data_IF_579134756422
#
_entry.id   IF_579134756422
#
_cell.length_a   1.000
_cell.length_b   1.000
_cell.length_c   1.000
_cell.angle_alpha   90.00
_cell.angle_beta   90.00
_cell.angle_gamma   90.00
#
_symmetry.space_group_name_H-M   'P 1'
#
loop_
_entity.id
_entity.type
_entity.pdbx_description
1 polymer ?
#
# COMPACT_ATOMS: atom_id res chain seq x y z
N UNK A 1 6.44 -60.12 10.59
CA UNK A 1 6.68 -58.40 11.34
C UNK A 1 7.67 -58.50 10.16
N UNK A 2 7.29 -57.35 9.26
CA UNK A 2 8.53 -56.89 8.57
C UNK A 2 6.94 -55.89 7.70
N UNK A 3 7.58 -54.80 7.64
CA UNK A 3 8.51 -53.75 7.35
C UNK A 3 8.19 -52.67 7.28
N UNK A 4 8.92 -51.73 7.70
CA UNK A 4 9.67 -50.18 8.38
C UNK A 4 9.43 -49.17 7.46
N UNK A 5 8.48 -48.39 6.64
CA UNK A 5 8.27 -47.40 6.29
C UNK A 5 8.65 -45.70 6.66
N UNK A 6 9.83 -45.19 6.73
CA UNK A 6 9.63 -43.80 6.87
C UNK A 6 9.84 -43.41 5.65
N UNK A 7 8.97 -42.09 5.38
CA UNK A 7 9.12 -41.84 4.08
C UNK A 7 8.78 -40.29 4.91
N UNK A 8 10.36 -40.12 4.63
CA UNK A 8 11.13 -38.22 4.77
C UNK A 8 10.65 -37.81 3.51
N UNK A 9 9.88 -36.06 3.86
CA UNK A 9 10.62 -34.88 2.83
C UNK A 9 9.61 -34.87 1.38
N UNK A 10 8.65 -34.04 1.99
CA UNK A 10 8.68 -32.79 0.51
C UNK A 10 9.31 -31.76 1.19
N UNK A 11 10.19 -30.88 1.76
CA UNK A 11 11.09 -29.69 1.65
C UNK A 11 10.11 -28.62 0.34
N UNK A 12 8.81 -28.09 0.40
CA UNK A 12 8.62 -27.18 -0.42
C UNK A 12 9.82 -26.16 -0.58
N UNK A 13 10.77 -26.45 -1.38
CA UNK A 13 11.74 -24.66 -1.49
C UNK A 13 10.78 -24.25 -2.03
N UNK A 14 10.58 -22.82 -1.42
CA UNK A 14 9.92 -21.47 -1.66
C UNK A 14 10.99 -20.89 -3.01
N UNK A 15 10.49 -20.90 -3.86
CA UNK A 15 11.18 -20.40 -5.49
C UNK A 15 10.78 -19.23 -5.09
N UNK A 16 11.57 -18.09 -4.41
CA UNK A 16 12.16 -16.75 -3.95
C UNK A 16 12.34 -16.09 -5.31
N UNK A 17 11.31 -15.68 -6.18
CA UNK A 17 11.08 -15.72 -7.44
C UNK A 17 12.72 -14.28 -7.34
N UNK A 18 13.71 -14.31 -8.07
CA UNK A 18 14.66 -13.78 -8.34
C UNK A 18 13.75 -12.30 -8.51
N UNK A 19 14.14 -11.65 -7.06
CA UNK A 19 14.18 -10.00 -7.70
C UNK A 19 14.96 -9.46 -8.95
N UNK A 20 13.92 -9.61 -9.95
CA UNK A 20 14.56 -8.72 -11.30
C UNK A 20 15.18 -7.40 -10.25
N UNK A 21 16.44 -6.99 -10.70
CA UNK A 21 17.27 -5.75 -10.51
C UNK A 21 16.45 -4.68 -9.89
N UNK A 22 16.50 -4.62 -8.23
CA UNK A 22 15.91 -3.62 -7.84
C UNK A 22 15.80 -2.54 -8.29
N UNK A 23 15.30 -1.72 -9.11
CA UNK A 23 15.17 -0.07 -9.33
C UNK A 23 14.91 0.94 -8.15
N UNK A 24 16.23 1.21 -7.58
CA UNK A 24 16.36 2.25 -6.90
C UNK A 24 15.29 3.58 -6.98
N UNK A 25 15.15 3.29 -6.19
CA UNK A 25 13.55 4.41 -5.49
C UNK A 25 14.05 5.79 -4.41
N UNK A 26 13.60 6.58 -5.00
CA UNK A 26 13.90 7.73 -3.83
C UNK A 26 12.53 7.38 -2.59
N UNK A 27 13.08 7.87 -1.56
CA UNK A 27 12.17 7.52 0.04
C UNK A 27 11.00 8.59 -0.30
N UNK A 28 9.90 7.31 -0.06
CA UNK A 28 8.62 8.19 0.52
C UNK A 28 8.04 8.55 -0.75
N UNK A 29 8.08 8.46 -1.98
CA UNK A 29 7.74 7.88 -3.32
C UNK A 29 7.20 6.90 -3.24
N UNK A 30 5.57 7.26 -3.90
CA UNK A 30 4.82 6.18 -4.16
C UNK A 30 4.36 5.95 -5.64
N UNK A 31 3.99 4.37 -6.40
CA UNK A 31 3.55 3.62 -7.41
C UNK A 31 2.43 2.93 -7.31
N UNK A 32 2.13 2.79 -8.46
CA UNK A 32 1.20 1.74 -8.65
C UNK A 32 1.84 0.72 -8.63
N UNK A 33 1.67 -0.60 -8.60
CA UNK A 33 1.82 -1.78 -8.69
C UNK A 33 2.05 -2.18 -10.17
N UNK A 34 2.95 -3.46 -10.48
CA UNK A 34 2.48 -3.60 -12.02
C UNK A 34 2.24 -5.29 -11.42
N UNK A 35 0.95 -5.69 -11.73
CA UNK A 35 -0.18 -4.69 -12.74
C UNK A 35 -1.21 -3.99 -12.26
N UNK A 36 -0.81 -2.89 -11.64
CA UNK A 36 -1.81 -2.00 -11.11
C UNK A 36 -3.05 -2.27 -10.31
N UNK A 37 -2.45 -3.41 -9.05
CA UNK A 37 -3.17 -4.04 -8.09
C UNK A 37 -3.44 -3.58 -6.69
N UNK A 38 -2.26 -2.88 -6.73
CA UNK A 38 -2.06 -2.00 -5.09
C UNK A 38 -1.06 -0.83 -6.13
N UNK A 39 -0.58 -0.39 -4.61
CA UNK A 39 0.80 0.87 -4.68
C UNK A 39 1.61 0.21 -3.50
N UNK A 40 2.55 0.80 -4.13
CA UNK A 40 3.92 0.65 -3.02
C UNK A 40 4.59 1.51 -3.08
N UNK A 41 5.18 2.01 -1.92
CA UNK A 41 5.88 2.96 -1.78
C UNK A 41 7.41 2.96 -1.62
N UNK A 42 8.60 3.63 -1.67
CA UNK A 42 9.62 3.48 -2.07
C UNK A 42 10.35 3.46 -0.24
N UNK A 43 10.92 2.53 0.20
CA UNK A 43 11.38 2.46 1.81
C UNK A 43 12.46 3.29 2.02
N UNK A 44 13.06 3.66 3.10
CA UNK A 44 14.36 4.10 4.08
C UNK A 44 15.15 3.03 2.96
N UNK A 45 15.59 1.67 2.64
CA UNK A 45 16.63 0.86 1.80
C UNK A 45 16.65 1.53 0.03
N UNK A 46 15.63 2.80 -0.52
CA UNK A 46 15.50 2.20 -1.61
C UNK A 46 15.34 1.61 -2.53
N UNK A 47 14.04 0.68 -1.85
CA UNK A 47 13.35 -0.48 -2.24
C UNK A 47 11.94 -0.11 -2.31
N UNK A 48 11.02 -0.77 -3.33
CA UNK A 48 9.47 -0.73 -3.37
C UNK A 48 9.45 -1.39 -1.74
N UNK A 49 8.32 -1.04 -1.28
CA UNK A 49 7.23 -2.20 -0.28
C UNK A 49 6.08 -1.93 -0.78
N UNK A 50 5.06 -2.69 -1.08
CA UNK A 50 3.68 -2.97 -1.01
C UNK A 50 2.91 -2.22 -0.05
N UNK A 51 2.59 -0.83 0.06
CA UNK A 51 1.57 -0.59 1.24
C UNK A 51 0.51 -1.50 1.51
N UNK A 52 -0.64 -1.58 0.14
CA UNK A 52 -1.86 -2.51 0.58
C UNK A 52 -1.89 -2.83 -1.48
N UNK A 53 -2.44 -3.73 -0.94
CA UNK A 53 -3.61 -4.11 -2.47
C UNK A 53 -4.58 -3.10 -2.50
N UNK A 54 -5.51 -3.03 -3.83
CA UNK A 54 -6.53 -2.21 -4.37
C UNK A 54 -7.45 -2.76 -3.85
N UNK A 55 -8.94 -2.06 -3.40
CA UNK A 55 -10.07 -3.15 -2.43
C UNK A 55 -10.44 -4.12 -4.30
N UNK A 56 -10.74 -5.09 -3.57
CA UNK A 56 -12.07 -5.99 -4.76
C UNK A 56 -12.26 -5.02 -6.06
N UNK A 57 -12.38 -5.62 -7.37
CA UNK A 57 -13.11 -4.38 -8.16
C UNK A 57 -12.40 -3.30 -8.89
N UNK A 58 -11.58 -2.88 -7.68
CA UNK A 58 -10.44 -2.35 -8.24
C UNK A 58 -9.24 -2.20 -8.79
N UNK A 59 -8.25 -0.37 -9.50
CA UNK A 59 -7.02 -0.91 -9.96
C UNK A 59 -6.59 0.09 -9.14
N UNK A 60 -5.31 0.51 -9.36
CA UNK A 60 -4.42 1.42 -8.83
C UNK A 60 -4.14 2.06 -10.21
N UNK A 61 -4.46 3.62 -10.44
CA UNK A 61 -4.64 5.05 -11.05
C UNK A 61 -4.10 5.49 -10.83
N UNK A 62 -3.08 6.67 -11.87
CA UNK A 62 -2.57 8.10 -11.24
C UNK A 62 -3.43 9.13 -11.96
N UNK A 63 -3.37 10.03 -10.78
CA UNK A 63 -4.00 11.20 -10.68
C UNK A 63 -3.12 12.10 -11.45
N UNK A 64 -3.08 12.73 -12.12
CA UNK A 64 -2.40 13.86 -12.61
C UNK A 64 -2.21 15.00 -11.70
N UNK A 65 -1.23 15.29 -10.54
CA UNK A 65 -0.65 15.73 -9.28
C UNK A 65 -0.28 17.17 -10.41
N UNK A 66 -0.17 18.44 -9.71
CA UNK A 66 0.45 19.90 -10.11
C UNK A 66 1.90 19.54 -10.59
N UNK A 67 2.23 20.00 -10.78
CA UNK A 67 3.69 20.33 -11.31
C UNK A 67 4.79 18.67 -11.68
N UNK A 68 3.76 18.24 -12.02
CA UNK A 68 4.33 16.25 -12.70
C UNK A 68 4.29 15.27 -11.55
N UNK A 69 3.69 15.59 -10.74
CA UNK A 69 4.17 14.35 -9.37
C UNK A 69 2.46 13.88 -10.06
N UNK A 70 3.33 12.50 -9.97
CA UNK A 70 1.58 11.28 -9.87
C UNK A 70 1.25 11.02 -8.66
N UNK A 71 0.22 10.67 -8.53
CA UNK A 71 -0.47 10.47 -7.06
C UNK A 71 -1.38 9.13 -7.19
N UNK A 72 -0.58 8.17 -7.30
CA UNK A 72 -1.19 6.84 -7.33
C UNK A 72 -2.43 6.51 -6.32
N UNK A 73 -3.49 6.16 -6.55
CA UNK A 73 -4.88 6.05 -5.75
C UNK A 73 -5.43 4.58 -6.40
N UNK A 74 -6.59 4.06 -5.59
CA UNK A 74 -7.31 3.08 -6.26
C UNK A 74 -8.68 3.42 -6.18
N UNK A 75 -8.59 3.51 -7.82
CA UNK A 75 -9.97 3.81 -8.46
C UNK A 75 -11.54 3.96 -7.54
N UNK A 76 -11.54 3.30 -6.11
CA UNK A 76 -12.68 3.13 -6.18
C UNK A 76 -13.59 4.19 -5.10
N UNK A 77 -14.94 4.97 -6.29
CA UNK A 77 -15.88 5.53 -4.89
C UNK A 77 -16.50 5.02 -3.81
N UNK A 78 -16.89 4.22 -3.58
CA UNK A 78 -17.24 3.15 -2.66
C UNK A 78 -16.79 3.73 -1.17
N UNK A 79 -17.11 4.00 -0.34
CA UNK A 79 -16.93 4.63 0.94
C UNK A 79 -16.41 3.21 1.72
N UNK A 80 -14.67 3.37 1.48
CA UNK A 80 -13.71 2.27 2.29
C UNK A 80 -13.64 2.68 3.46
N UNK A 81 -13.83 1.52 4.31
CA UNK A 81 -13.63 1.87 5.63
C UNK A 81 -12.68 1.63 5.70
N UNK A 82 -11.71 2.48 7.03
CA UNK A 82 -10.83 1.76 7.17
C UNK A 82 -11.03 0.43 8.28
N UNK A 83 -10.45 -0.48 8.39
CA UNK A 83 -10.30 -1.85 8.62
C UNK A 83 -10.60 -2.01 10.35
N UNK A 84 -11.26 -0.62 11.52
CA UNK A 84 -11.55 -0.69 12.38
C UNK A 84 -12.58 0.18 12.59
N UNK A 85 -13.08 1.21 11.64
CA UNK A 85 -14.30 1.82 11.80
C UNK A 85 -13.78 3.18 12.55
N UNK A 86 -12.93 3.87 12.98
CA UNK A 86 -12.73 4.91 13.85
C UNK A 86 -12.10 6.25 13.02
N UNK A 87 -12.55 7.13 13.79
CA UNK A 87 -13.01 8.39 13.28
C UNK A 87 -11.47 8.82 12.23
N UNK A 88 -11.55 9.16 11.06
CA UNK A 88 -10.97 9.86 10.11
C UNK A 88 -11.77 10.15 8.91
N UNK A 89 -11.47 11.53 8.59
CA UNK A 89 -11.94 11.77 7.38
C UNK A 89 -11.46 10.35 6.27
N UNK A 90 -12.99 10.09 5.61
CA UNK A 90 -13.14 8.90 4.69
C UNK A 90 -12.54 9.65 3.32
N UNK A 91 -12.54 8.87 2.77
CA UNK A 91 -12.67 8.39 1.23
C UNK A 91 -13.77 8.75 0.73
N UNK A 92 -13.69 10.33 -0.09
CA UNK A 92 -14.68 10.78 -0.51
C UNK A 92 -15.17 11.96 -0.15
N UNK A 93 -14.15 12.35 1.32
CA UNK A 93 -14.57 13.62 1.83
C UNK A 93 -13.64 14.71 1.61
N UNK A 94 -14.05 15.80 1.67
CA UNK A 94 -13.04 16.56 1.42
C UNK A 94 -11.73 17.48 2.23
N UNK A 95 -10.86 17.67 1.54
CA UNK A 95 -9.26 17.81 1.92
C UNK A 95 -8.91 19.05 1.97
N UNK A 96 -7.91 19.95 1.81
CA UNK A 96 -7.34 21.03 1.88
C UNK A 96 -6.24 20.99 1.28
N UNK A 97 -5.09 20.25 1.19
CA UNK A 97 -4.41 20.53 0.44
C UNK A 97 -3.84 19.00 -0.70
N UNK A 98 -4.09 19.52 -1.78
CA UNK A 98 -4.13 18.34 -3.38
C UNK A 98 -2.89 17.75 -2.52
N UNK A 99 -2.27 16.67 -3.68
CA UNK A 99 -1.19 16.34 -3.17
C UNK A 99 -0.50 15.72 -2.26
N UNK A 100 -1.53 15.68 -0.86
CA UNK A 100 -1.01 15.03 0.57
C UNK A 100 -1.42 14.02 0.41
N UNK A 101 -0.56 12.96 0.95
CA UNK A 101 -0.95 11.55 1.41
C UNK A 101 -0.99 11.66 3.10
N UNK A 102 -1.70 11.01 3.47
CA UNK A 102 -2.92 10.66 5.45
C UNK A 102 -2.50 9.31 5.07
N UNK A 103 -2.77 9.64 6.90
CA UNK A 103 -3.03 8.05 7.66
C UNK A 103 -4.36 8.12 7.40
N UNK A 104 -5.16 7.04 7.06
CA UNK A 104 -6.51 7.18 6.71
C UNK A 104 -6.85 6.30 8.43
N UNK A 105 -7.07 6.67 9.77
CA UNK A 105 -7.15 5.69 10.54
C UNK A 105 -6.01 5.41 10.63
N UNK A 106 -5.81 4.22 11.89
CA UNK A 106 -4.51 3.35 12.24
C UNK A 106 -4.10 2.65 10.98
N UNK A 107 -5.16 2.04 10.39
CA UNK A 107 -4.84 0.85 9.41
C UNK A 107 -4.70 0.90 7.62
N UNK A 108 -4.59 2.45 7.67
CA UNK A 108 -4.65 2.50 6.29
C UNK A 108 -4.05 4.35 5.60
N UNK A 109 -3.81 4.83 4.41
CA UNK A 109 -3.67 5.45 3.87
C UNK A 109 -4.14 6.22 2.76
N UNK A 110 -4.34 7.16 2.52
CA UNK A 110 -5.34 7.78 1.79
C UNK A 110 -4.82 9.05 1.19
N UNK A 111 -4.95 9.63 -0.15
CA UNK A 111 -4.35 10.96 -0.75
C UNK A 111 -5.58 11.99 -0.90
N UNK A 112 -5.18 13.58 -0.74
CA UNK A 112 -5.86 14.16 -1.76
C UNK A 112 -5.62 14.84 -2.61
N UNK A 113 -6.35 14.41 -3.70
CA UNK A 113 -6.72 14.80 -4.88
C UNK A 113 -6.87 16.11 -5.15
N UNK A 114 -6.63 16.48 -6.78
CA UNK A 114 -6.16 17.98 -7.80
C UNK A 114 -7.78 18.61 -7.27
N UNK A 115 -9.33 17.82 -6.83
CA UNK A 115 -9.99 18.09 -6.82
C UNK A 115 -10.53 18.23 -5.41
N UNK A 116 -9.82 18.74 -4.69
CA UNK A 116 -9.59 18.80 -3.16
C UNK A 116 -10.43 17.49 -2.30
N UNK A 117 -10.54 16.07 -3.24
CA UNK A 117 -10.86 15.28 -2.54
C UNK A 117 -10.04 13.94 -1.88
N UNK A 118 -10.42 13.23 -0.66
CA UNK A 118 -9.55 11.88 -0.18
C UNK A 118 -10.09 10.93 -0.64
N UNK A 119 -8.86 10.40 -1.70
CA UNK A 119 -8.96 8.95 -2.23
C UNK A 119 -8.25 8.14 -1.85
N UNK A 120 -8.58 6.77 -1.78
CA UNK A 120 -8.22 5.70 -1.26
C UNK A 120 -6.38 5.22 -1.92
N UNK A 121 -5.70 5.14 -1.00
CA UNK A 121 -4.91 4.65 -1.73
C UNK A 121 -4.10 3.28 -0.85
N UNK A 122 -4.21 2.57 0.56
CA UNK A 122 -4.48 1.42 0.39
C UNK A 122 -4.47 0.80 1.82
N UNK A 123 -4.80 -0.34 2.81
CA UNK A 123 -4.66 -0.81 3.86
C UNK A 123 -3.35 -1.13 4.40
N UNK A 124 -2.83 -0.97 5.03
CA UNK A 124 -1.52 -1.52 5.59
C UNK A 124 -2.04 -2.78 6.10
N UNK A 125 -0.38 -3.86 5.84
CA UNK A 125 -0.61 -5.28 5.81
C UNK A 125 -1.00 -5.62 7.16
N UNK A 126 -1.57 -7.04 7.93
CA UNK A 126 -1.79 -7.57 8.36
C UNK A 126 -0.77 -7.12 9.75
N UNK A 127 -0.95 -6.63 10.97
CA UNK A 127 0.34 -6.73 12.05
C UNK A 127 0.74 -5.58 12.16
N UNK A 128 0.34 -4.70 11.00
CA UNK A 128 0.89 -3.24 11.10
C UNK A 128 -0.17 -2.21 10.97
N UNK A 129 0.24 -0.65 11.27
CA UNK A 129 -0.53 0.46 11.31
C UNK A 129 0.35 1.67 10.42
N UNK A 130 -0.65 2.51 10.18
CA UNK A 130 -0.19 3.89 9.48
C UNK A 130 0.45 4.44 10.83
N UNK A 131 1.29 5.25 10.76
CA UNK A 131 2.63 6.39 10.99
C UNK A 131 3.11 7.04 10.07
N UNK A 132 3.85 8.32 10.66
CA UNK A 132 4.46 9.15 10.07
C UNK A 132 5.90 8.65 9.92
N UNK A 133 6.50 8.66 8.67
CA UNK A 133 7.99 8.49 8.83
C UNK A 133 8.47 9.71 8.07
N UNK A 134 9.29 10.72 8.74
CA UNK A 134 9.28 12.01 8.03
C UNK A 134 8.35 12.94 7.51
N UNK A 135 7.09 12.87 8.13
CA UNK A 135 6.17 13.17 7.80
C UNK A 135 5.31 12.54 6.76
N UNK A 136 5.81 11.30 6.33
CA UNK A 136 4.76 10.77 5.47
C UNK A 136 4.76 9.78 5.56
N UNK A 137 2.93 9.26 5.63
CA UNK A 137 2.51 7.96 6.45
C UNK A 137 3.30 7.11 5.89
N UNK A 138 3.35 6.06 6.64
CA UNK A 138 3.92 4.69 6.28
C UNK A 138 3.01 3.78 7.28
N UNK A 139 2.85 2.53 6.60
CA UNK A 139 2.83 1.46 7.29
C UNK A 139 3.81 0.74 7.95
N UNK A 140 3.73 0.51 9.51
CA UNK A 140 4.66 0.33 10.19
C UNK A 140 4.06 -1.24 10.95
N UNK A 141 5.49 -2.02 11.34
CA UNK A 141 4.75 -3.48 11.90
C UNK A 141 4.68 -3.07 13.50
N UNK A 142 3.69 -3.71 13.64
CA UNK A 142 3.13 -3.35 14.87
C UNK A 142 3.70 -4.31 15.89
N UNK A 143 4.63 -3.95 16.93
CA UNK A 143 5.17 -5.24 17.87
C UNK A 143 4.20 -5.27 18.80
#
# INVERSE_FOLDING_TARGET
MKFTAAALALAASAIAAPSKGGESCEFGTYRCTTPNTGIEICNISGKWELVGDCPEGTACDNLPGGNGVVLPYCTNTAKVQARNGRPGQSPGEKCTTPGRYDCFGPYAIQVCDTQNILQFVGNCPERSHCEYLNGIPYCVASV
#
